data_IF_925160097139
#
_entry.id   IF_925160097139
#
_cell.length_a   1.000
_cell.length_b   1.000
_cell.length_c   1.000
_cell.angle_alpha   90.00
_cell.angle_beta   90.00
_cell.angle_gamma   90.00
#
_symmetry.space_group_name_H-M   'P 1'
#
loop_
_entity.id
_entity.type
_entity.pdbx_description
1 polymer ?
#
# COMPACT_ATOMS: atom_id res chain seq x y z
N UNK A 1 -24.25 25.80 21.77
CA UNK A 1 -22.73 26.76 22.10
C UNK A 1 -21.66 25.50 21.36
N UNK A 2 -20.61 26.17 20.50
CA UNK A 2 -19.74 25.55 20.18
C UNK A 2 -19.00 24.92 21.09
N UNK A 3 -18.49 23.66 20.85
CA UNK A 3 -17.92 22.41 22.08
C UNK A 3 -16.48 23.17 22.32
N UNK A 4 -15.79 23.29 23.75
CA UNK A 4 -15.02 23.82 24.02
C UNK A 4 -13.32 23.32 23.34
N UNK A 5 -13.53 21.88 23.65
CA UNK A 5 -13.10 21.17 23.10
C UNK A 5 -12.44 21.61 21.50
N UNK A 6 -13.16 21.70 20.58
CA UNK A 6 -12.96 21.84 19.63
C UNK A 6 -12.51 23.34 19.12
N UNK A 7 -12.43 24.70 20.29
CA UNK A 7 -12.26 25.69 20.18
C UNK A 7 -10.86 25.75 20.35
N UNK A 8 -10.28 24.35 21.60
CA UNK A 8 -8.88 24.48 21.73
C UNK A 8 -8.39 23.76 20.61
N UNK A 9 -9.00 23.06 20.26
CA UNK A 9 -7.94 22.58 18.62
C UNK A 9 -7.58 23.38 17.75
N UNK A 10 -8.56 24.25 17.55
CA UNK A 10 -8.64 25.48 16.35
C UNK A 10 -7.23 26.41 16.82
N UNK A 11 -7.30 26.46 18.57
CA UNK A 11 -5.85 27.54 18.83
C UNK A 11 -5.13 26.89 18.65
N UNK A 12 -4.48 25.13 19.20
CA UNK A 12 -3.75 24.76 18.98
C UNK A 12 -3.22 24.70 17.59
N UNK A 13 -3.85 24.33 16.33
CA UNK A 13 -3.72 24.17 15.27
C UNK A 13 -3.46 25.60 14.62
N UNK A 14 -3.59 26.51 15.01
CA UNK A 14 -3.69 28.20 14.54
C UNK A 14 -2.28 28.49 14.64
N UNK A 15 -1.77 27.97 16.46
CA UNK A 15 -0.57 28.23 16.85
C UNK A 15 0.49 27.34 15.80
N UNK A 16 0.10 26.32 15.31
CA UNK A 16 1.35 25.44 14.56
C UNK A 16 1.40 26.06 13.03
N UNK A 17 0.30 26.24 12.64
CA UNK A 17 0.10 26.66 11.20
C UNK A 17 1.06 28.00 11.33
N UNK A 18 1.02 29.16 12.65
CA UNK A 18 2.08 30.35 12.51
C UNK A 18 2.92 29.78 12.51
N UNK A 19 3.89 29.27 13.40
CA UNK A 19 5.10 28.76 13.65
C UNK A 19 5.54 28.22 12.59
N UNK A 20 4.89 27.60 11.24
CA UNK A 20 5.24 26.84 10.42
C UNK A 20 4.72 27.84 9.15
N UNK A 21 4.61 29.42 9.24
CA UNK A 21 4.70 30.38 8.25
C UNK A 21 6.24 30.83 8.49
N UNK A 22 6.75 30.91 9.88
CA UNK A 22 8.36 31.15 10.18
C UNK A 22 8.71 30.43 10.16
N UNK A 23 9.06 29.05 9.97
CA UNK A 23 9.89 28.26 10.29
C UNK A 23 10.30 27.63 8.77
N UNK A 24 9.57 27.71 8.19
CA UNK A 24 9.48 27.15 6.42
C UNK A 24 9.53 25.22 6.15
N UNK A 25 9.67 24.83 7.31
CA UNK A 25 9.86 23.16 7.42
C UNK A 25 8.69 22.68 6.97
N UNK A 26 8.68 21.21 6.32
CA UNK A 26 7.72 20.12 5.64
C UNK A 26 7.13 19.80 7.17
N UNK A 27 5.72 20.37 7.00
CA UNK A 27 4.86 19.15 8.41
C UNK A 27 4.93 17.42 7.99
N UNK A 28 5.12 16.91 8.93
CA UNK A 28 5.52 14.94 8.38
C UNK A 28 4.73 14.33 9.75
N UNK A 29 3.99 14.83 10.79
CA UNK A 29 3.65 14.51 12.02
C UNK A 29 1.86 14.02 11.63
N UNK A 30 1.03 14.17 11.04
CA UNK A 30 -0.12 13.66 10.81
C UNK A 30 0.28 12.81 9.41
N UNK A 31 0.73 13.56 8.12
CA UNK A 31 1.42 12.41 7.45
C UNK A 31 2.22 10.83 7.76
N UNK A 32 2.90 10.96 8.58
CA UNK A 32 3.40 9.44 9.03
C UNK A 32 2.46 9.32 9.84
N UNK A 33 1.77 9.58 10.71
CA UNK A 33 0.58 8.75 11.95
C UNK A 33 -0.38 8.12 10.57
N UNK A 34 -1.36 9.02 9.80
CA UNK A 34 -2.08 8.27 9.36
C UNK A 34 -1.75 7.18 8.23
N UNK A 35 -0.59 7.90 7.05
CA UNK A 35 -0.09 6.98 6.48
C UNK A 35 0.71 5.10 7.36
N UNK A 36 1.07 5.25 8.81
CA UNK A 36 1.65 4.75 9.31
C UNK A 36 0.38 3.75 9.91
N UNK A 37 -0.74 4.40 10.32
CA UNK A 37 -2.10 3.37 10.74
C UNK A 37 -2.77 2.73 9.30
N UNK A 38 -2.52 3.55 8.42
CA UNK A 38 -3.24 2.66 7.01
C UNK A 38 -1.76 1.53 6.88
N UNK A 39 -0.62 1.66 6.53
CA UNK A 39 0.12 0.68 6.63
C UNK A 39 0.29 -0.47 7.50
N UNK A 40 -0.33 0.01 8.89
CA UNK A 40 -0.38 -1.29 9.16
C UNK A 40 -1.85 -2.31 9.43
N UNK A 41 -2.88 -1.35 8.63
CA UNK A 41 -3.84 -1.81 8.42
C UNK A 41 -4.08 -2.74 7.49
N UNK A 42 -3.02 -2.26 6.40
CA UNK A 42 -3.04 -3.03 5.11
C UNK A 42 -1.77 -4.04 5.04
N UNK A 43 -0.86 -4.47 6.15
CA UNK A 43 0.03 -5.54 6.29
C UNK A 43 -0.73 -6.68 7.17
N UNK A 44 -1.64 -6.28 8.14
CA UNK A 44 -2.58 -6.72 8.71
C UNK A 44 -3.68 -7.58 7.87
N UNK A 45 -4.20 -6.95 6.96
CA UNK A 45 -5.05 -7.58 5.67
C UNK A 45 -4.37 -8.66 4.68
N UNK A 46 -3.21 -7.84 4.25
CA UNK A 46 -2.52 -8.78 3.16
C UNK A 46 -1.84 -10.56 3.75
N UNK A 47 -1.95 -10.26 5.60
CA UNK A 47 -1.17 -11.45 6.38
C UNK A 47 -2.67 -12.64 6.19
N UNK A 48 -3.69 -11.62 6.36
CA UNK A 48 -5.28 -12.54 6.98
C UNK A 48 -4.95 -13.55 5.43
N UNK A 49 -5.18 -12.56 4.76
CA UNK A 49 -5.45 -13.48 3.21
C UNK A 49 -3.95 -14.58 2.94
N UNK A 50 -3.10 -14.19 2.84
CA UNK A 50 -2.03 -15.14 2.62
C UNK A 50 -2.44 -16.40 3.53
N UNK A 51 -2.70 -15.81 4.93
CA UNK A 51 -2.86 -17.28 5.97
C UNK A 51 -4.09 -17.74 5.74
N UNK A 52 -5.42 -17.59 5.51
CA UNK A 52 -5.93 -18.14 4.48
C UNK A 52 -6.55 -18.85 3.41
N UNK A 53 -5.70 -18.29 2.58
CA UNK A 53 -5.12 -18.99 1.04
C UNK A 53 -4.70 -20.39 1.36
N UNK A 54 -3.56 -20.01 2.16
CA UNK A 54 -2.94 -21.30 2.38
C UNK A 54 -3.73 -22.80 2.81
N UNK A 55 -4.34 -22.00 3.90
CA UNK A 55 -5.50 -22.78 5.04
C UNK A 55 -6.42 -23.28 4.12
N UNK A 56 -7.19 -22.73 3.38
CA UNK A 56 -8.59 -23.19 2.51
C UNK A 56 -7.26 -23.98 0.97
N UNK A 57 -6.43 -23.77 0.47
CA UNK A 57 -5.16 -24.67 -0.61
C UNK A 57 -5.28 -26.07 0.29
N UNK A 58 -4.95 -26.13 1.95
CA UNK A 58 -4.75 -27.13 2.85
C UNK A 58 -6.36 -28.14 2.58
N UNK A 59 -7.15 -27.63 2.80
CA UNK A 59 -8.65 -28.65 3.16
C UNK A 59 -8.84 -28.82 1.94
N UNK A 60 -8.48 -28.19 0.94
CA UNK A 60 -8.86 -28.72 -0.70
C UNK A 60 -8.27 -30.01 -1.05
N UNK A 61 -6.77 -30.03 -0.76
CA UNK A 61 -6.22 -31.08 -0.58
C UNK A 61 -6.40 -32.45 0.03
N UNK A 62 -7.00 -32.19 1.10
CA UNK A 62 -7.17 -33.23 2.27
C UNK A 62 -8.34 -33.70 2.04
N UNK A 63 -9.84 -32.43 1.67
CA UNK A 63 -10.56 -32.95 1.94
C UNK A 63 -11.73 -32.69 1.00
N UNK A 64 -11.17 -32.27 0.05
CA UNK A 64 -11.80 -31.97 -1.01
C UNK A 64 -12.77 -30.34 -1.22
N UNK A 65 -12.81 -29.61 0.02
CA UNK A 65 -13.15 -28.16 0.36
C UNK A 65 -12.76 -27.26 -0.61
N UNK A 66 -13.39 -26.65 -1.31
CA UNK A 66 -13.22 -25.45 -2.40
C UNK A 66 -13.45 -24.02 -1.32
N UNK A 67 -12.39 -23.62 -0.85
CA UNK A 67 -12.96 -22.73 0.11
C UNK A 67 -12.64 -21.47 -0.45
N UNK A 68 -12.36 -21.24 -1.95
CA UNK A 68 -11.99 -19.72 -2.99
C UNK A 68 -12.88 -18.70 -2.77
N UNK A 69 -14.09 -19.15 -2.51
CA UNK A 69 -15.40 -18.01 -2.73
C UNK A 69 -14.87 -17.37 -1.37
N UNK A 70 -14.86 -18.11 0.05
CA UNK A 70 -14.63 -17.53 1.06
C UNK A 70 -13.67 -16.61 1.17
N UNK A 71 -12.21 -17.01 0.54
CA UNK A 71 -10.87 -16.13 0.26
C UNK A 71 -11.31 -15.05 -0.39
N UNK A 72 -12.19 -15.20 -1.48
CA UNK A 72 -12.68 -14.06 -2.33
C UNK A 72 -13.28 -12.90 -1.53
N UNK A 73 -14.33 -13.25 -0.90
CA UNK A 73 -15.27 -12.04 0.13
C UNK A 73 -14.42 -11.83 1.25
N UNK A 74 -13.40 -12.50 1.83
CA UNK A 74 -12.85 -12.11 2.80
C UNK A 74 -11.37 -11.00 2.49
N UNK A 75 -11.13 -11.10 1.18
CA UNK A 75 -10.29 -9.99 0.78
C UNK A 75 -11.05 -8.59 -0.02
N UNK A 76 -12.15 -8.78 -0.32
CA UNK A 76 -13.47 -7.39 -0.69
C UNK A 76 -13.30 -6.75 0.49
N UNK A 77 -13.87 -7.86 1.50
CA UNK A 77 -14.19 -7.17 3.08
C UNK A 77 -13.29 -6.48 3.61
N UNK A 78 -11.95 -6.91 3.79
CA UNK A 78 -10.76 -6.72 4.53
C UNK A 78 -10.28 -5.66 3.81
N UNK A 79 -10.24 -5.28 2.43
CA UNK A 79 -9.45 -4.03 1.71
C UNK A 79 -10.25 -2.93 1.92
N UNK A 80 -11.86 -3.08 2.29
CA UNK A 80 -12.67 -1.87 2.07
C UNK A 80 -12.74 -1.35 3.40
N UNK A 81 -12.40 -2.13 3.99
CA UNK A 81 -11.99 -1.65 5.90
C UNK A 81 -10.68 -1.06 5.97
N UNK A 82 -9.81 -1.27 4.98
CA UNK A 82 -8.18 -0.88 5.02
C UNK A 82 -8.80 0.80 4.60
N UNK A 83 -9.14 0.87 3.67
CA UNK A 83 -9.83 1.96 3.24
C UNK A 83 -10.67 3.07 4.05
N UNK A 84 -11.35 2.40 4.45
CA UNK A 84 -12.31 3.36 6.05
C UNK A 84 -10.97 3.61 7.12
N UNK A 85 -10.58 3.24 7.43
CA UNK A 85 -9.68 3.09 8.54
C UNK A 85 -8.60 4.35 7.89
N UNK A 86 -8.01 4.57 6.56
CA UNK A 86 -7.41 5.76 5.92
C UNK A 86 -8.22 6.84 6.63
N UNK A 87 -9.23 6.71 6.17
CA UNK A 87 -10.30 8.05 6.02
C UNK A 87 -10.74 8.15 7.76
N UNK A 88 -10.65 7.33 8.44
CA UNK A 88 -11.50 7.74 9.53
C UNK A 88 -10.06 8.46 10.38
N UNK A 89 -8.92 7.96 10.47
CA UNK A 89 -7.54 8.25 10.73
C UNK A 89 -7.64 9.84 9.57
N UNK A 90 -7.59 9.75 8.74
CA UNK A 90 -7.62 11.45 8.16
C UNK A 90 -8.34 12.62 8.93
N UNK A 91 -9.48 12.01 9.40
CA UNK A 91 -10.70 12.67 10.13
C UNK A 91 -10.58 13.01 11.64
N UNK A 92 -10.15 12.09 12.41
CA UNK A 92 -9.37 12.48 13.63
C UNK A 92 -8.22 12.90 13.81
N UNK A 93 -6.99 12.68 13.52
CA UNK A 93 -5.82 12.98 13.55
C UNK A 93 -5.85 14.28 13.76
N UNK A 94 -5.36 15.01 14.75
CA UNK A 94 -5.07 16.28 14.56
C UNK A 94 -3.65 16.91 13.94
N UNK A 95 -3.50 17.75 12.68
CA UNK A 95 -2.26 18.03 11.62
C UNK A 95 -2.62 18.96 11.17
N UNK A 96 -1.88 19.60 10.50
CA UNK A 96 -2.02 21.30 9.88
C UNK A 96 -2.65 20.78 8.83
N UNK A 97 -3.40 22.28 7.96
CA UNK A 97 -4.09 22.04 6.60
C UNK A 97 -3.24 21.43 5.77
N UNK A 98 -1.62 21.79 6.05
CA UNK A 98 -1.11 21.39 4.85
C UNK A 98 -0.79 20.07 4.60
N UNK A 99 -0.94 19.51 5.92
CA UNK A 99 -0.83 17.92 6.06
C UNK A 99 -2.36 17.44 5.74
N UNK A 100 -3.10 18.08 5.91
CA UNK A 100 -4.33 17.11 6.04
C UNK A 100 -4.87 17.08 3.87
N UNK A 101 -4.41 18.48 3.56
CA UNK A 101 -4.83 18.18 2.28
C UNK A 101 -4.20 17.62 1.40
N UNK A 102 -2.34 17.46 1.32
CA UNK A 102 -1.46 16.42 0.98
C UNK A 102 -2.67 15.07 0.90
N UNK A 103 -2.82 14.84 2.31
CA UNK A 103 -3.57 13.51 2.34
C UNK A 103 -4.67 13.17 1.41
N UNK A 104 -5.73 14.19 1.56
CA UNK A 104 -6.68 14.39 0.86
C UNK A 104 -6.60 13.77 -1.06
N UNK A 105 -5.50 14.45 -1.40
CA UNK A 105 -4.51 14.03 -2.67
C UNK A 105 -3.95 12.81 -2.72
N UNK A 106 -3.69 12.21 -1.69
CA UNK A 106 -2.89 10.75 -1.63
C UNK A 106 -3.94 9.77 -1.44
N UNK A 107 -5.15 10.26 -0.98
CA UNK A 107 -6.21 9.14 -0.56
C UNK A 107 -6.18 8.31 -2.09
N UNK A 108 -6.51 9.07 -3.15
CA UNK A 108 -6.31 8.18 -4.09
C UNK A 108 -5.23 6.96 -4.48
N UNK A 109 -3.93 6.77 -3.77
CA UNK A 109 -3.36 5.98 -3.47
C UNK A 109 -3.69 4.62 -3.13
N UNK A 110 -3.95 5.70 -2.06
CA UNK A 110 -5.24 4.23 -0.84
C UNK A 110 -5.95 3.26 -1.79
N UNK A 111 -7.04 3.95 -2.05
CA UNK A 111 -8.49 3.52 -2.63
C UNK A 111 -7.38 3.06 -4.18
N UNK A 112 -6.66 3.36 -5.15
CA UNK A 112 -6.05 2.14 -5.91
C UNK A 112 -5.13 1.29 -5.20
N UNK A 113 -4.33 1.44 -4.46
CA UNK A 113 -3.77 0.17 -3.77
C UNK A 113 -4.62 -0.98 -3.18
N UNK A 114 -6.18 -0.63 -2.59
CA UNK A 114 -7.20 -1.73 -2.61
C UNK A 114 -7.47 -2.01 -3.13
N UNK A 115 -8.48 -1.45 -4.39
CA UNK A 115 -8.49 -1.47 -5.64
C UNK A 115 -8.48 -3.32 -6.23
N UNK A 116 -6.51 -2.52 -6.60
CA UNK A 116 -5.98 -3.52 -6.93
C UNK A 116 -5.77 -5.29 -6.63
N UNK A 117 -6.08 -5.27 -5.17
CA UNK A 117 -6.32 -6.26 -4.32
C UNK A 117 -7.38 -6.89 -4.99
N UNK A 118 -8.72 -5.86 -4.62
CA UNK A 118 -9.86 -6.38 -4.78
C UNK A 118 -10.36 -7.07 -6.50
N UNK A 119 -9.27 -6.15 -7.13
CA UNK A 119 -9.56 -6.37 -8.72
C UNK A 119 -9.67 -7.94 -9.45
N UNK A 120 -8.91 -8.88 -9.01
CA UNK A 120 -8.65 -10.33 -9.36
C UNK A 120 -10.08 -11.13 -8.21
N UNK A 121 -10.43 -11.02 -7.18
CA UNK A 121 -11.90 -11.29 -6.55
C UNK A 121 -13.02 -10.70 -7.35
N UNK A 122 -12.87 -9.53 -8.04
CA UNK A 122 -13.94 -9.23 -8.51
C UNK A 122 -14.32 -9.57 -10.32
N UNK A 123 -13.44 -9.91 -10.86
CA UNK A 123 -13.06 -10.34 -11.81
C UNK A 123 -14.21 -11.78 -11.71
N UNK A 124 -14.38 -12.36 -10.42
CA UNK A 124 -15.03 -13.42 -10.91
C UNK A 124 -16.37 -13.59 -11.14
N UNK A 125 -17.06 -12.30 -10.45
CA UNK A 125 -18.62 -11.76 -10.57
C UNK A 125 -18.34 -11.07 -12.21
N UNK A 126 -17.52 -10.74 -12.69
CA UNK A 126 -17.39 -9.88 -14.58
C UNK A 126 -17.27 -10.70 -15.04
N UNK A 127 -17.96 -10.60 -16.14
CA UNK A 127 -17.34 -11.51 -17.00
C UNK A 127 -16.26 -11.14 -17.91
N UNK A 128 -14.86 -12.18 -17.87
CA UNK A 128 -13.76 -11.39 -17.96
C UNK A 128 -12.56 -12.19 -18.37
N UNK A 129 -12.66 -12.57 -19.49
CA UNK A 129 -11.17 -12.97 -20.53
C UNK A 129 -10.62 -12.20 -20.81
N UNK A 130 -10.51 -10.81 -20.16
CA UNK A 130 -9.77 -9.72 -20.75
C UNK A 130 -9.18 -9.05 -19.64
N UNK A 131 -9.73 -9.51 -18.47
CA UNK A 131 -8.91 -8.59 -17.21
C UNK A 131 -7.71 -9.56 -16.49
N UNK A 132 -7.70 -11.03 -16.70
CA UNK A 132 -6.84 -11.90 -16.36
C UNK A 132 -5.58 -11.58 -17.52
N UNK A 133 -5.96 -11.65 -18.61
CA UNK A 133 -4.27 -10.97 -19.30
C UNK A 133 -4.12 -9.41 -19.15
N UNK A 134 -4.31 -8.61 -19.17
CA UNK A 134 -4.20 -7.59 -18.45
C UNK A 134 -3.41 -7.66 -16.50
N UNK A 135 -3.79 -8.20 -16.05
CA UNK A 135 -3.09 -8.14 -14.95
C UNK A 135 -2.09 -9.81 -15.01
N UNK A 136 -1.51 -10.48 -15.35
CA UNK A 136 -0.97 -10.78 -15.62
C UNK A 136 0.49 -10.36 -16.32
N UNK A 137 0.33 -9.71 -17.47
CA UNK A 137 1.26 -9.25 -18.45
C UNK A 137 2.00 -8.16 -17.67
N UNK A 138 1.72 -7.36 -17.08
CA UNK A 138 2.02 -6.13 -16.44
C UNK A 138 2.08 -5.74 -15.01
N UNK A 139 3.34 -5.49 -13.93
CA UNK A 139 2.74 -5.76 -12.67
C UNK A 139 2.52 -3.60 -12.05
N UNK A 140 0.68 -3.46 -12.39
CA UNK A 140 0.54 -2.27 -12.27
C UNK A 140 0.33 -1.38 -11.02
N UNK A 141 -0.27 -2.88 -10.03
CA UNK A 141 0.46 -2.28 -8.37
C UNK A 141 1.89 -1.59 -8.33
N UNK A 142 2.75 -1.96 -9.18
CA UNK A 142 4.37 -1.44 -8.82
C UNK A 142 4.38 -0.20 -9.45
N UNK A 143 3.71 0.08 -10.80
CA UNK A 143 3.51 1.29 -11.50
C UNK A 143 2.94 2.69 -10.35
N UNK A 144 1.87 2.07 -9.94
CA UNK A 144 0.78 2.92 -9.31
C UNK A 144 2.06 3.39 -7.80
N UNK A 145 2.71 2.41 -7.31
CA UNK A 145 3.57 2.26 -6.38
C UNK A 145 4.86 3.57 -5.98
N UNK A 146 5.32 3.50 -7.56
CA UNK A 146 6.27 4.04 -7.97
C UNK A 146 5.79 5.61 -8.06
N UNK A 147 4.36 5.83 -8.95
CA UNK A 147 3.72 7.33 -8.65
C UNK A 147 3.83 7.81 -7.19
N UNK A 148 3.39 7.02 -6.65
CA UNK A 148 3.20 7.65 -5.03
C UNK A 148 4.28 7.87 -4.24
N UNK A 149 5.08 6.69 -4.52
CA UNK A 149 6.50 7.59 -4.11
C UNK A 149 7.16 8.70 -4.52
N UNK A 150 6.89 8.79 -5.99
CA UNK A 150 7.05 10.48 -6.52
C UNK A 150 6.37 11.50 -6.22
N UNK A 151 5.04 11.24 -5.64
CA UNK A 151 4.36 12.13 -4.79
C UNK A 151 4.49 12.40 -3.68
N UNK A 152 5.05 11.22 -2.69
CA UNK A 152 5.37 11.29 -1.52
C UNK A 152 6.80 12.56 -0.91
N UNK A 153 7.56 12.23 -2.21
CA UNK A 153 9.17 12.72 -2.72
C UNK A 153 9.09 14.12 -2.99
N UNK A 154 7.96 14.60 -3.92
CA UNK A 154 7.73 15.76 -3.60
C UNK A 154 6.66 16.68 -2.45
N UNK A 155 6.52 15.52 -2.16
CA UNK A 155 6.15 16.78 -0.58
C UNK A 155 7.24 16.78 0.93
N UNK A 156 8.15 15.29 0.59
CA UNK A 156 8.72 15.51 1.94
C UNK A 156 10.19 15.62 1.62
N UNK A 157 10.42 15.87 0.11
CA UNK A 157 12.02 16.27 -0.76
C UNK A 157 13.00 15.55 0.30
N UNK A 158 12.40 13.93 0.74
CA UNK A 158 13.14 12.97 1.05
C UNK A 158 14.30 12.07 0.21
N UNK A 159 15.12 12.14 0.17
CA UNK A 159 16.11 11.36 -1.04
C UNK A 159 15.46 9.91 -1.22
N UNK A 160 15.58 9.48 0.01
CA UNK A 160 15.17 7.87 0.44
C UNK A 160 14.06 7.46 -0.36
N UNK A 161 12.79 8.73 -0.72
CA UNK A 161 12.34 7.89 -1.66
C UNK A 161 12.40 7.42 -3.22
N UNK A 162 14.08 7.97 -3.48
CA UNK A 162 14.64 7.44 -4.53
C UNK A 162 14.96 5.87 -4.34
N UNK A 163 15.86 5.48 -3.66
CA UNK A 163 15.92 3.82 -3.09
C UNK A 163 14.72 3.43 -3.02
N UNK A 164 13.34 3.76 -2.48
CA UNK A 164 12.23 2.93 -2.52
C UNK A 164 12.11 3.03 -3.95
N UNK A 165 12.20 4.08 -4.46
CA UNK A 165 11.82 3.65 -6.05
C UNK A 165 12.93 3.13 -7.12
N UNK A 166 14.07 3.00 -6.82
CA UNK A 166 14.99 1.91 -7.08
C UNK A 166 14.77 0.39 -6.81
N UNK A 167 14.18 0.52 -5.75
CA UNK A 167 14.06 -1.04 -5.78
C UNK A 167 12.68 -1.86 -6.38
N UNK A 168 11.74 -0.60 -6.88
CA UNK A 168 10.73 -1.13 -6.79
C UNK A 168 11.02 -1.42 -8.78
N UNK A 169 12.14 -0.69 -9.19
CA UNK A 169 12.82 -0.98 -10.56
C UNK A 169 13.52 -2.11 -10.82
N UNK A 170 14.23 -2.55 -9.60
CA UNK A 170 15.04 -3.48 -9.70
C UNK A 170 13.80 -4.60 -9.73
N UNK A 171 12.83 -4.53 -8.95
CA UNK A 171 12.04 -5.99 -8.54
C UNK A 171 11.15 -6.25 -9.99
N UNK A 172 10.62 -5.18 -10.88
CA UNK A 172 9.94 -5.25 -11.81
C UNK A 172 11.10 -6.11 -13.18
N UNK A 173 12.25 -5.45 -12.60
CA UNK A 173 13.55 -5.90 -14.19
C UNK A 173 13.45 -7.76 -13.31
N UNK A 174 13.57 -7.86 -12.04
CA UNK A 174 13.75 -9.08 -11.73
C UNK A 174 12.32 -9.93 -12.57
N UNK A 175 11.31 -9.43 -12.39
CA UNK A 175 10.37 -10.17 -12.46
C UNK A 175 10.21 -11.09 -14.05
N UNK A 176 10.29 -9.64 -14.54
CA UNK A 176 10.30 -9.36 -15.99
C UNK A 176 11.47 -10.62 -16.58
N UNK A 177 12.65 -10.32 -16.41
CA UNK A 177 13.81 -11.36 -16.61
C UNK A 177 13.34 -12.76 -16.04
N UNK A 178 13.33 -13.19 -15.13
CA UNK A 178 12.66 -14.49 -14.74
C UNK A 178 11.61 -15.40 -15.61
N UNK A 179 10.32 -14.51 -15.76
CA UNK A 179 9.30 -14.85 -16.62
C UNK A 179 9.51 -14.92 -17.91
N UNK A 180 10.85 -14.23 -18.82
CA UNK A 180 11.34 -14.08 -19.94
C UNK A 180 11.96 -15.26 -20.35
N UNK A 181 13.16 -15.77 -19.07
CA UNK A 181 13.59 -17.47 -19.15
C UNK A 181 12.26 -18.12 -19.06
N UNK A 182 11.59 -18.58 -18.36
CA UNK A 182 10.44 -19.38 -18.54
C UNK A 182 9.78 -19.63 -20.06
N UNK A 183 9.56 -18.22 -20.25
CA UNK A 183 8.38 -18.44 -21.52
C UNK A 183 9.86 -18.85 -22.97
N UNK A 184 10.82 -18.89 -22.22
CA UNK A 184 11.86 -19.09 -23.58
C UNK A 184 12.38 -20.42 -23.69
N UNK A 185 12.51 -21.34 -22.44
CA UNK A 185 13.10 -22.29 -21.79
C UNK A 185 12.59 -23.57 -22.24
N UNK A 186 13.10 -24.31 -22.97
CA UNK A 186 12.86 -25.56 -23.45
C UNK A 186 12.63 -26.73 -22.43
N UNK A 187 13.67 -26.33 -21.68
CA UNK A 187 13.27 -27.41 -20.12
C UNK A 187 13.51 -26.52 -19.12
N UNK A 188 12.45 -26.62 -18.28
CA UNK A 188 12.06 -25.51 -17.00
C UNK A 188 13.01 -26.51 -15.71
N UNK A 189 13.81 -25.92 -14.97
CA UNK A 189 14.39 -26.03 -13.58
C UNK A 189 13.38 -25.79 -12.72
N UNK A 190 13.47 -27.05 -11.45
CA UNK A 190 12.40 -26.77 -10.13
C UNK A 190 13.03 -25.63 -9.60
N UNK A 191 14.51 -24.72 -10.09
CA UNK A 191 15.04 -23.47 -8.98
C UNK A 191 14.32 -22.41 -9.85
N UNK A 192 14.34 -22.50 -11.04
CA UNK A 192 13.69 -20.93 -11.77
C UNK A 192 12.42 -21.19 -11.09
N UNK A 193 11.40 -22.62 -11.49
CA UNK A 193 10.18 -22.54 -10.60
C UNK A 193 9.91 -21.83 -9.47
N UNK A 194 10.47 -22.38 -8.56
CA UNK A 194 10.68 -22.03 -7.19
C UNK A 194 10.84 -20.63 -7.04
N UNK A 195 12.01 -19.55 -7.69
CA UNK A 195 12.05 -18.23 -7.91
C UNK A 195 10.70 -17.46 -8.34
N UNK A 196 10.28 -18.30 -8.96
CA UNK A 196 9.56 -17.87 -10.06
C UNK A 196 8.12 -17.26 -8.80
N UNK A 197 7.48 -18.71 -8.38
CA UNK A 197 6.72 -19.24 -7.52
C UNK A 197 6.49 -17.93 -6.20
N UNK A 198 7.93 -18.06 -5.52
CA UNK A 198 8.18 -16.67 -4.45
C UNK A 198 8.15 -15.20 -4.88
N UNK A 199 8.33 -14.69 -6.57
CA UNK A 199 8.11 -13.73 -6.93
C UNK A 199 7.08 -13.24 -7.33
N UNK A 200 6.41 -13.71 -7.08
CA UNK A 200 4.49 -14.11 -7.71
C UNK A 200 3.72 -14.10 -5.89
N UNK A 201 4.25 -14.59 -5.07
CA UNK A 201 3.84 -14.57 -3.76
C UNK A 201 4.15 -12.88 -3.41
N UNK A 202 5.49 -12.32 -3.44
CA UNK A 202 6.09 -10.98 -2.86
C UNK A 202 5.25 -10.26 -3.23
N UNK A 203 4.10 -10.39 -4.70
CA UNK A 203 3.57 -9.33 -5.61
C UNK A 203 2.16 -9.69 -5.10
N UNK A 204 1.76 -10.82 -5.22
CA UNK A 204 0.67 -10.98 -4.61
C UNK A 204 0.02 -10.73 -3.17
N UNK A 205 0.96 -10.56 -2.33
CA UNK A 205 1.02 -9.87 -1.33
C UNK A 205 1.34 -8.54 -0.86
N UNK A 206 1.82 -8.15 -2.46
CA UNK A 206 2.54 -6.92 -2.20
C UNK A 206 3.79 -6.52 -0.98
N UNK A 207 4.13 -7.40 -0.71
CA UNK A 207 5.30 -6.71 0.01
C UNK A 207 6.57 -5.93 -0.20
N UNK A 208 6.29 -5.76 -1.96
CA UNK A 208 7.31 -4.53 -2.39
C UNK A 208 6.65 -3.17 -2.08
N UNK A 209 5.06 -2.94 -2.12
CA UNK A 209 4.39 -1.69 -1.33
C UNK A 209 4.67 -1.68 -0.17
N UNK A 210 4.49 -2.66 0.43
CA UNK A 210 4.60 -2.75 2.15
C UNK A 210 5.93 -2.16 2.65
N UNK A 211 7.11 -2.80 2.10
CA UNK A 211 8.31 -2.53 2.01
C UNK A 211 9.37 -1.04 2.16
N UNK A 212 8.76 -0.16 0.26
CA UNK A 212 9.24 0.34 0.09
C UNK A 212 8.30 1.80 0.77
N UNK A 213 6.77 1.20 1.29
CA UNK A 213 5.74 2.26 1.65
C UNK A 213 6.52 2.76 3.17
N UNK A 214 7.42 1.55 4.23
CA UNK A 214 7.75 1.49 5.09
C UNK A 214 8.84 2.03 5.28
N UNK A 215 9.78 2.38 4.51
CA UNK A 215 11.26 2.93 4.21
C UNK A 215 10.66 3.82 4.65
N UNK A 216 10.08 4.61 3.46
CA UNK A 216 9.84 6.07 3.90
C UNK A 216 9.42 6.59 4.91
N UNK A 217 8.03 6.24 5.15
CA UNK A 217 7.59 6.27 6.80
C UNK A 217 8.41 6.03 7.39
N UNK A 218 9.52 5.12 7.39
CA UNK A 218 10.77 4.98 8.94
C UNK A 218 11.24 6.30 8.82
N UNK A 219 11.87 6.59 7.54
CA UNK A 219 12.48 7.54 7.20
C UNK A 219 12.23 9.39 7.49
N UNK A 220 10.84 9.26 7.66
CA UNK A 220 10.05 10.85 7.90
C UNK A 220 11.09 11.13 9.54
N UNK A 221 11.77 11.63 9.24
CA UNK A 221 12.31 12.29 10.79
C UNK A 221 11.38 13.32 11.20
N UNK A 222 10.88 13.34 12.54
CA UNK A 222 10.56 14.32 13.08
C UNK A 222 12.07 14.81 13.33
N UNK A 223 12.27 16.24 12.77
CA UNK A 223 13.09 17.25 12.92
C UNK A 223 12.32 17.99 14.28
N UNK A 224 13.52 17.76 15.53
CA UNK A 224 13.02 18.45 16.41
C UNK A 224 12.84 19.53 16.31
N UNK A 225 12.25 20.51 16.26
CA UNK A 225 12.12 22.17 16.11
C UNK A 225 12.88 22.43 18.01
N UNK A 226 14.13 22.43 18.04
CA UNK A 226 14.86 22.79 19.22
C UNK A 226 14.05 23.69 19.89
N UNK A 227 13.37 23.49 21.05
CA UNK A 227 12.56 24.82 22.05
C UNK A 227 13.27 25.80 22.75
#
# INVERSE_FOLDING_TARGET
MKNPEDIINKIQQAKIDTRYVLDGEVPVRGVKRVLGVWLISYIIASLIIYFSTQYFMSLYITDGFDGFEITRLITLALFTVVIAIYYICLLRTSMTMKEKDFLKVFSIFIVLFSLLRMLFPLSYYMNFTVLLQLYNTFPFDIVINMIALIFLFNYLKDKTAFISIGMNIIFVALMTYVFSIIMNSSELSGTLLSLNDMLVVLRDNGIIIIVSLFTIILSMKHRKVEI
#
